data_IF_547660662713
#
_entry.id   IF_547660662713
#
_cell.length_a   1.000
_cell.length_b   1.000
_cell.length_c   1.000
_cell.angle_alpha   90.00
_cell.angle_beta   90.00
_cell.angle_gamma   90.00
#
_symmetry.space_group_name_H-M   'P 1'
#
loop_
_entity.id
_entity.type
_entity.pdbx_description
1 polymer ?
#
# COMPACT_ATOMS: atom_id res chain seq x y z
N UNK A 1 27.79 0.63 -21.62
CA UNK A 1 28.83 -0.02 -20.52
C UNK A 1 27.06 0.32 -19.15
N UNK A 2 25.66 0.14 -19.65
CA UNK A 2 24.77 1.04 -18.14
C UNK A 2 25.31 0.40 -16.77
N UNK A 3 25.20 0.73 -16.26
CA UNK A 3 25.38 0.11 -14.54
C UNK A 3 24.15 -1.07 -14.63
N UNK A 4 24.83 -2.00 -13.62
CA UNK A 4 24.43 -3.75 -13.73
C UNK A 4 23.32 -3.17 -12.99
N UNK A 5 21.65 -3.64 -13.26
CA UNK A 5 20.31 -4.11 -12.38
C UNK A 5 20.21 -5.34 -11.41
N UNK A 6 21.81 -5.51 -11.09
CA UNK A 6 21.82 -6.67 -9.89
C UNK A 6 22.40 -5.99 -8.54
N UNK A 7 22.55 -4.59 -8.60
CA UNK A 7 22.77 -4.61 -7.24
C UNK A 7 22.43 -3.93 -6.72
N UNK A 8 21.01 -3.52 -6.89
CA UNK A 8 19.81 -2.56 -6.09
C UNK A 8 19.39 -3.14 -5.07
N UNK A 9 19.30 -4.38 -4.86
CA UNK A 9 19.02 -5.29 -4.04
C UNK A 9 19.51 -5.72 -2.62
N UNK A 10 20.83 -4.78 -2.71
CA UNK A 10 22.08 -5.03 -1.19
C UNK A 10 22.01 -3.83 -0.59
N UNK A 11 21.30 -2.68 -1.85
CA UNK A 11 21.68 -1.40 -1.15
C UNK A 11 21.27 -1.62 0.29
N UNK A 12 22.56 -0.50 1.83
CA UNK A 12 22.06 -0.62 2.61
C UNK A 12 20.67 0.48 2.79
N UNK A 13 20.37 1.35 1.98
CA UNK A 13 19.38 2.75 1.56
C UNK A 13 18.02 1.91 1.63
N UNK A 14 18.04 0.60 0.75
CA UNK A 14 16.72 0.10 0.23
C UNK A 14 16.28 -0.74 2.01
N UNK A 15 17.37 -1.54 2.51
CA UNK A 15 17.43 -1.92 4.23
C UNK A 15 16.47 -1.04 4.95
N UNK A 16 17.22 0.22 5.09
CA UNK A 16 17.03 1.63 5.83
C UNK A 16 15.40 2.12 5.81
N UNK A 17 15.48 2.06 4.70
CA UNK A 17 13.99 2.39 4.21
C UNK A 17 12.99 1.41 4.59
N UNK A 18 13.03 -0.13 4.09
CA UNK A 18 12.21 -1.03 4.83
C UNK A 18 12.15 -0.77 6.35
N UNK A 19 13.22 -0.69 7.20
CA UNK A 19 13.34 -0.90 8.24
C UNK A 19 12.03 0.44 8.69
N UNK A 20 12.49 1.80 8.39
CA UNK A 20 11.54 2.83 8.42
C UNK A 20 10.40 2.65 8.52
N UNK A 21 9.83 1.55 7.22
CA UNK A 21 8.44 1.32 7.01
C UNK A 21 7.75 0.64 8.27
N UNK A 22 8.45 -0.59 8.60
CA UNK A 22 8.37 -1.49 9.36
C UNK A 22 7.78 -0.96 10.50
N UNK A 23 8.64 -0.49 11.08
CA UNK A 23 8.60 0.49 12.78
C UNK A 23 7.73 1.25 12.86
N UNK A 24 7.83 2.53 11.53
CA UNK A 24 7.05 3.42 11.55
C UNK A 24 5.41 3.16 11.46
N UNK A 25 5.23 2.27 10.23
CA UNK A 25 3.87 1.89 10.02
C UNK A 25 3.41 1.19 11.34
N UNK A 26 4.06 -0.16 11.68
CA UNK A 26 3.75 -1.21 12.85
C UNK A 26 3.53 0.26 14.15
N UNK A 27 4.28 0.99 13.98
CA UNK A 27 3.86 1.59 15.64
C UNK A 27 2.86 3.03 15.51
N UNK A 28 2.37 2.98 14.19
CA UNK A 28 0.96 3.55 14.23
C UNK A 28 -0.18 3.09 14.94
N UNK A 29 -0.19 1.85 14.81
CA UNK A 29 -1.34 1.04 15.55
C UNK A 29 -1.13 1.61 17.13
N UNK A 30 -0.16 1.90 17.43
CA UNK A 30 -0.02 2.63 18.77
C UNK A 30 0.16 4.09 19.08
N UNK A 31 0.30 4.67 18.02
CA UNK A 31 0.10 5.88 17.76
C UNK A 31 -1.26 6.33 17.85
N UNK A 32 -2.16 5.54 16.90
CA UNK A 32 -3.87 5.73 16.73
C UNK A 32 -4.34 5.61 18.23
N UNK A 33 -3.91 4.36 18.72
CA UNK A 33 -4.99 4.22 20.50
C UNK A 33 -4.62 5.20 21.23
N UNK A 34 -3.16 5.73 21.17
CA UNK A 34 -3.28 6.75 21.91
C UNK A 34 -3.56 8.27 22.25
N UNK A 35 -3.54 8.56 20.46
CA UNK A 35 -4.03 9.70 20.19
C UNK A 35 -5.82 9.48 20.47
N UNK A 36 -6.56 8.45 20.40
CA UNK A 36 -7.64 8.66 20.46
C UNK A 36 -7.87 7.96 21.98
N UNK A 37 -7.68 8.16 22.89
CA UNK A 37 -7.49 8.29 24.37
C UNK A 37 -8.03 9.59 24.40
N UNK A 38 -8.51 10.76 24.30
CA UNK A 38 -9.28 11.82 24.87
C UNK A 38 -9.32 12.39 23.08
N UNK A 39 -8.85 12.06 22.27
CA UNK A 39 -9.47 12.78 20.69
C UNK A 39 -10.45 12.13 19.88
N UNK A 40 -11.66 12.29 19.18
CA UNK A 40 -12.41 11.18 19.01
C UNK A 40 -11.46 10.68 17.83
N UNK A 41 -12.02 9.53 17.42
CA UNK A 41 -10.86 8.34 16.33
C UNK A 41 -11.09 9.16 15.65
N UNK A 42 -12.60 9.80 14.62
CA UNK A 42 -12.57 9.80 13.11
C UNK A 42 -11.89 11.55 12.99
N UNK A 43 -12.22 12.59 14.28
CA UNK A 43 -11.44 13.84 13.95
C UNK A 43 -9.79 13.77 14.47
N UNK A 44 -9.80 13.00 14.80
CA UNK A 44 -8.07 12.23 14.80
C UNK A 44 -7.49 11.85 14.14
N UNK A 45 -8.19 11.16 12.77
CA UNK A 45 -7.67 11.12 11.66
C UNK A 45 -7.69 11.95 10.40
N UNK A 46 -9.30 13.06 10.73
CA UNK A 46 -8.95 14.69 10.08
C UNK A 46 -7.73 14.87 10.32
N UNK A 47 -7.45 15.46 11.45
CA UNK A 47 -6.25 15.99 11.56
C UNK A 47 -5.29 15.97 11.19
N UNK A 48 -4.70 14.65 11.18
CA UNK A 48 -3.88 13.72 11.22
C UNK A 48 -3.27 14.15 9.37
N UNK A 49 -5.15 13.62 8.80
CA UNK A 49 -4.25 13.30 7.29
C UNK A 49 -3.96 14.57 6.43
N UNK A 50 -5.25 15.90 7.08
CA UNK A 50 -5.17 17.26 7.00
C UNK A 50 -3.74 17.82 7.26
N UNK A 51 -3.42 17.90 8.12
CA UNK A 51 -2.33 18.52 8.18
C UNK A 51 -0.86 17.92 7.65
N UNK A 52 -0.65 16.36 7.13
CA UNK A 52 -0.07 15.88 6.72
C UNK A 52 0.00 16.43 5.43
N UNK A 53 -1.12 16.19 4.91
CA UNK A 53 -1.50 16.58 3.25
C UNK A 53 -1.19 18.13 2.99
N UNK A 54 -1.60 19.12 3.37
CA UNK A 54 -0.87 20.52 4.11
C UNK A 54 0.66 20.77 3.93
N UNK A 55 1.41 20.17 4.90
CA UNK A 55 2.42 20.18 5.15
C UNK A 55 3.12 19.11 3.57
N UNK A 56 2.89 18.53 3.32
CA UNK A 56 3.29 17.61 1.71
C UNK A 56 3.55 18.52 0.82
N UNK A 57 1.59 18.90 0.68
CA UNK A 57 1.00 20.04 -0.21
C UNK A 57 2.80 21.39 -0.49
N UNK A 58 2.89 21.75 0.78
CA UNK A 58 3.81 22.94 0.93
C UNK A 58 5.25 22.78 0.49
N UNK A 59 5.42 21.06 0.70
CA UNK A 59 6.80 21.04 0.67
C UNK A 59 7.12 20.72 -0.84
N UNK A 60 5.96 20.05 -1.62
CA UNK A 60 6.29 20.00 -3.03
C UNK A 60 6.45 21.12 -3.41
N UNK A 61 5.43 22.01 -3.40
CA UNK A 61 5.76 23.75 -3.90
C UNK A 61 6.84 24.14 -3.49
N UNK A 62 7.55 24.19 -2.66
CA UNK A 62 8.85 24.80 -2.26
C UNK A 62 9.85 24.23 -2.88
N UNK A 63 9.79 22.70 -3.22
CA UNK A 63 10.65 22.02 -3.19
C UNK A 63 10.60 22.02 -5.35
N UNK A 64 9.73 21.84 -5.64
CA UNK A 64 9.52 21.12 -7.43
C UNK A 64 8.56 22.08 -8.01
N UNK A 65 8.48 23.40 -7.30
CA UNK A 65 7.26 24.27 -8.07
C UNK A 65 5.29 23.89 -7.99
N UNK A 66 4.80 24.93 -8.90
CA UNK A 66 3.21 24.31 -8.90
C UNK A 66 3.44 23.12 -9.66
N UNK A 67 4.36 22.90 -10.68
CA UNK A 67 4.22 21.90 -11.99
C UNK A 67 3.95 20.85 -11.10
N UNK A 68 4.84 20.41 -10.06
CA UNK A 68 5.08 18.87 -9.29
C UNK A 68 2.90 18.79 -8.45
N UNK A 69 2.10 20.18 -8.97
CA UNK A 69 0.95 19.54 -8.54
C UNK A 69 -0.20 19.45 -9.75
N UNK A 70 0.39 19.54 -10.89
CA UNK A 70 -0.35 19.24 -11.99
C UNK A 70 -1.17 18.58 -12.44
N UNK A 71 -2.61 18.18 -12.39
CA UNK A 71 -2.78 16.98 -12.57
C UNK A 71 -4.31 17.15 -13.25
N UNK A 72 -4.72 16.00 -14.27
CA UNK A 72 -5.95 16.07 -14.53
C UNK A 72 -7.21 15.93 -13.99
N UNK A 73 -8.23 16.44 -14.51
CA UNK A 73 -9.67 15.96 -13.22
C UNK A 73 -9.69 14.77 -13.02
N UNK A 74 -9.65 14.17 -14.20
CA UNK A 74 -9.49 12.50 -13.76
C UNK A 74 -8.53 11.88 -12.83
N UNK A 75 -7.27 12.38 -13.09
CA UNK A 75 -6.54 11.73 -11.65
C UNK A 75 -6.73 12.63 -10.33
N UNK A 76 -6.90 13.83 -10.12
CA UNK A 76 -7.58 14.51 -9.02
C UNK A 76 -9.03 13.23 -8.40
N UNK A 77 -10.00 12.68 -9.20
CA UNK A 77 -10.65 12.61 -8.91
C UNK A 77 -10.53 11.07 -8.31
N UNK A 78 -9.44 10.63 -9.20
CA UNK A 78 -9.11 9.15 -9.00
C UNK A 78 -8.28 9.03 -7.31
N UNK A 79 -7.35 9.83 -7.23
CA UNK A 79 -6.55 9.92 -5.83
C UNK A 79 -7.61 9.96 -5.16
N UNK A 80 -8.87 10.86 -4.82
CA UNK A 80 -9.47 11.82 -3.85
C UNK A 80 -10.42 10.28 -3.62
N UNK A 81 -11.09 10.07 -4.48
CA UNK A 81 -11.40 8.35 -4.27
C UNK A 81 -10.77 7.23 -3.36
N UNK A 82 -9.53 7.22 -3.95
CA UNK A 82 -8.54 6.52 -3.16
C UNK A 82 -8.74 6.88 -1.77
N UNK A 83 -8.41 8.05 -1.95
CA UNK A 83 -8.44 8.80 0.10
C UNK A 83 -9.41 8.48 0.47
N UNK A 84 -10.75 8.45 -0.24
CA UNK A 84 -11.99 7.95 0.91
C UNK A 84 -11.83 6.97 1.18
N UNK A 85 -11.48 5.29 -0.22
CA UNK A 85 -11.31 4.17 0.63
C UNK A 85 -10.40 3.63 1.68
N UNK A 86 -9.29 4.05 1.21
CA UNK A 86 -7.97 4.22 2.00
C UNK A 86 -8.04 4.46 3.20
N UNK A 87 -8.56 5.77 3.44
CA UNK A 87 -7.76 6.42 5.07
C UNK A 87 -9.05 7.02 5.30
N UNK A 88 -10.57 7.57 4.80
CA UNK A 88 -11.67 7.68 5.25
C UNK A 88 -12.25 6.89 6.38
N UNK A 89 -12.40 5.39 5.33
CA UNK A 89 -12.78 4.06 5.47
C UNK A 89 -12.08 3.13 5.82
N UNK A 90 -10.59 3.19 5.20
CA UNK A 90 -10.01 1.88 6.08
C UNK A 90 -9.33 2.65 7.36
N UNK A 91 -8.30 3.10 7.01
CA UNK A 91 -8.33 3.98 8.29
C UNK A 91 -8.64 4.38 9.51
N UNK A 92 -9.68 5.39 8.93
CA UNK A 92 -10.85 5.58 10.22
C UNK A 92 -11.74 4.58 10.77
N UNK A 93 -12.03 3.14 9.90
CA UNK A 93 -12.59 2.22 10.69
C UNK A 93 -11.72 1.42 11.70
N UNK A 94 -10.42 1.72 10.96
CA UNK A 94 -9.24 1.38 12.26
C UNK A 94 -9.57 2.03 13.27
N UNK A 95 -9.22 3.11 13.65
CA UNK A 95 -9.56 4.28 14.70
C UNK A 95 -10.88 4.01 15.69
N UNK A 96 -11.52 3.73 14.70
CA UNK A 96 -12.81 3.54 15.57
C UNK A 96 -12.91 2.12 16.33
N UNK A 97 -12.67 1.10 15.45
CA UNK A 97 -12.13 0.13 16.10
C UNK A 97 -10.90 -0.38 17.01
N UNK A 98 -10.25 0.28 17.31
CA UNK A 98 -9.03 0.48 18.55
C UNK A 98 -9.83 1.40 19.24
N UNK A 99 -11.06 1.60 19.50
CA UNK A 99 -12.08 1.92 21.08
C UNK A 99 -12.92 0.26 21.65
N UNK A 100 -12.15 -0.44 21.08
CA UNK A 100 -12.97 -1.51 21.38
C UNK A 100 -12.32 -2.90 21.54
N UNK A 101 -10.81 -2.74 20.54
CA UNK A 101 -10.31 -3.51 20.35
C UNK A 101 -8.74 -4.00 20.96
N UNK A 102 -7.69 -4.48 21.71
CA UNK A 102 -6.22 -4.32 21.17
C UNK A 102 -5.69 -3.88 20.02
N UNK A 103 -4.56 -3.25 20.23
CA UNK A 103 -3.57 -2.79 18.55
C UNK A 103 -3.30 -3.59 18.40
N UNK A 104 -2.53 -4.76 18.94
CA UNK A 104 -2.32 -5.88 18.45
C UNK A 104 -3.10 -6.93 17.19
N UNK A 105 -4.61 -7.33 17.88
CA UNK A 105 -5.59 -7.53 17.72
C UNK A 105 -5.87 -6.64 15.97
N UNK A 106 -6.51 -5.63 16.04
CA UNK A 106 -6.23 -4.71 15.04
C UNK A 106 -5.27 -5.19 14.06
N UNK A 107 -3.65 -5.17 14.29
CA UNK A 107 -3.09 -4.92 13.26
C UNK A 107 -3.14 -6.25 13.06
N UNK A 108 -3.09 -7.59 13.10
CA UNK A 108 -3.51 -8.22 12.86
C UNK A 108 -4.76 -8.79 11.93
N UNK A 109 -6.03 -8.25 11.92
CA UNK A 109 -7.22 -7.93 11.27
C UNK A 109 -6.40 -7.18 9.98
N UNK A 110 -5.79 -6.24 9.73
CA UNK A 110 -5.57 -5.33 8.95
C UNK A 110 -4.40 -5.98 7.67
N UNK A 111 -3.94 -7.07 8.35
CA UNK A 111 -3.08 -7.83 8.03
C UNK A 111 -3.61 -8.80 6.68
N UNK A 112 -4.88 -9.22 6.68
CA UNK A 112 -5.96 -9.65 6.17
C UNK A 112 -5.94 -9.35 4.24
N UNK A 113 -5.67 -8.07 4.41
CA UNK A 113 -5.47 -7.01 3.39
C UNK A 113 -5.46 -7.60 1.95
N UNK A 114 -4.20 -8.16 1.62
CA UNK A 114 -3.50 -9.41 0.61
C UNK A 114 -4.77 -10.46 0.85
N UNK A 115 -5.23 -10.88 1.37
CA UNK A 115 -6.12 -12.18 1.14
C UNK A 115 -7.18 -11.70 0.29
N UNK A 116 -7.71 -10.20 1.08
CA UNK A 116 -9.24 -9.59 0.11
C UNK A 116 -8.58 -9.45 -1.56
N UNK A 117 -7.34 -9.06 -1.50
CA UNK A 117 -6.69 -8.92 -3.31
C UNK A 117 -7.23 -9.88 -3.76
N UNK A 118 -6.72 -11.37 -3.27
CA UNK A 118 -6.49 -12.33 -3.98
C UNK A 118 -8.12 -12.58 -4.20
N UNK A 119 -8.78 -12.68 -3.26
CA UNK A 119 -10.22 -13.13 -3.61
C UNK A 119 -10.99 -11.96 -4.76
N UNK A 120 -10.54 -10.67 -4.86
CA UNK A 120 -11.05 -9.90 -5.58
C UNK A 120 -10.91 -10.49 -7.02
N UNK A 121 -9.63 -10.77 -7.06
CA UNK A 121 -8.96 -11.23 -8.58
C UNK A 121 -9.44 -12.14 -8.96
N UNK A 122 -9.80 -13.37 -7.92
CA UNK A 122 -10.36 -14.72 -8.08
C UNK A 122 -12.07 -14.13 -8.74
N UNK A 123 -12.86 -13.27 -7.79
CA UNK A 123 -14.24 -12.89 -8.36
C UNK A 123 -13.84 -12.56 -9.91
N UNK A 124 -12.89 -11.61 -10.80
CA UNK A 124 -12.26 -11.02 -11.65
C UNK A 124 -12.18 -12.13 -13.00
N UNK A 125 -12.08 -13.74 -12.35
CA UNK A 125 -11.74 -15.07 -12.93
C UNK A 125 -10.65 -15.13 -13.76
N UNK A 126 -9.53 -13.93 -12.78
CA UNK A 126 -8.28 -14.41 -12.48
C UNK A 126 -8.13 -15.57 -11.93
N UNK A 127 -7.66 -16.66 -12.50
CA UNK A 127 -7.41 -17.87 -11.52
C UNK A 127 -5.67 -18.00 -10.94
N UNK A 128 -5.72 -17.70 -9.19
CA UNK A 128 -5.01 -17.78 -8.71
C UNK A 128 -4.30 -19.27 -8.54
N UNK A 129 -2.97 -19.14 -8.47
CA UNK A 129 -1.96 -20.53 -8.41
C UNK A 129 -2.95 -21.67 -7.09
N UNK A 130 -2.78 -22.77 -6.98
CA UNK A 130 -3.36 -23.79 -5.87
C UNK A 130 -2.58 -23.25 -4.73
N UNK A 131 -1.54 -22.80 -4.76
CA UNK A 131 -0.40 -22.26 -3.30
C UNK A 131 -1.13 -21.17 -2.83
N UNK A 132 -1.30 -20.03 -4.00
CA UNK A 132 -2.06 -18.74 -3.11
C UNK A 132 -3.35 -19.40 -2.40
N UNK A 133 -4.27 -19.81 -3.04
CA UNK A 133 -5.59 -20.30 -2.54
C UNK A 133 -5.63 -20.67 -1.19
N UNK A 134 -4.99 -21.87 -1.23
CA UNK A 134 -4.49 -22.13 0.11
C UNK A 134 -3.71 -21.36 1.01
N UNK A 135 -3.28 -20.24 0.81
CA UNK A 135 -2.58 -19.34 1.44
C UNK A 135 -3.76 -18.21 2.20
N UNK A 136 -4.84 -17.93 0.97
CA UNK A 136 -6.05 -17.39 1.23
C UNK A 136 -6.71 -17.90 2.55
N UNK A 137 -6.90 -19.76 2.20
CA UNK A 137 -7.99 -20.55 3.41
C UNK A 137 -7.11 -20.56 4.86
N UNK A 138 -6.01 -20.62 4.91
CA UNK A 138 -5.14 -20.96 5.77
C UNK A 138 -5.10 -18.92 7.02
N UNK A 139 -4.74 -18.22 5.87
CA UNK A 139 -5.32 -16.65 6.72
C UNK A 139 -6.79 -16.16 6.95
N UNK A 140 -7.77 -16.99 6.16
CA UNK A 140 -9.08 -16.62 6.56
C UNK A 140 -9.57 -17.37 8.04
N UNK A 141 -8.99 -18.73 7.88
CA UNK A 141 -9.26 -19.50 9.44
C UNK A 141 -8.27 -19.02 10.21
N UNK A 142 -7.49 -18.52 10.27
CA UNK A 142 -6.79 -17.70 11.38
C UNK A 142 -7.16 -16.51 11.94
N UNK A 143 -7.89 -15.59 10.86
CA UNK A 143 -8.71 -14.48 11.37
C UNK A 143 -10.25 -14.74 11.77
N UNK A 144 -10.55 -16.04 11.35
CA UNK A 144 -11.99 -16.85 12.33
C UNK A 144 -11.64 -17.04 13.49
N UNK A 145 -10.32 -17.62 13.83
CA UNK A 145 -9.80 -18.24 15.35
C UNK A 145 -9.61 -16.87 16.13
N UNK A 146 -9.22 -15.84 15.47
CA UNK A 146 -9.17 -14.52 16.30
C UNK A 146 -10.34 -14.14 16.57
N UNK A 147 -11.46 -13.80 15.82
CA UNK A 147 -12.61 -13.77 15.74
C UNK A 147 -13.61 -14.46 16.42
N UNK A 148 -13.50 -15.51 16.66
CA UNK A 148 -14.50 -16.43 17.38
C UNK A 148 -14.19 -16.73 18.96
N UNK A 149 -12.51 -16.41 19.31
CA UNK A 149 -12.26 -16.38 20.68
C UNK A 149 -11.85 -14.96 21.29
N UNK A 150 -13.03 -14.20 20.79
CA UNK A 150 -13.26 -12.83 21.16
C UNK A 150 -13.14 -12.57 22.58
N UNK A 151 -13.00 -13.30 23.28
CA UNK A 151 -12.68 -13.13 25.22
C UNK A 151 -11.71 -12.48 25.26
N UNK A 152 -11.83 -11.26 26.42
CA UNK A 152 -10.89 -10.58 27.23
C UNK A 152 -10.45 -9.29 26.12
N UNK A 153 -9.94 -9.98 25.28
CA UNK A 153 -9.00 -8.72 24.14
C UNK A 153 -9.83 -8.05 22.91
N UNK A 154 -11.08 -8.17 22.97
CA UNK A 154 -11.79 -7.94 21.77
C UNK A 154 -13.57 -8.18 21.92
N UNK A 155 -13.92 -6.82 21.38
CA UNK A 155 -15.69 -6.80 20.94
C UNK A 155 -16.06 -6.93 20.01
N UNK A 156 -16.48 -7.89 18.89
CA UNK A 156 -17.52 -8.25 17.98
C UNK A 156 -17.61 -7.35 16.91
N UNK A 157 -17.88 -5.88 17.73
CA UNK A 157 -18.09 -4.60 16.98
C UNK A 157 -16.39 -4.26 16.82
N UNK A 158 -15.51 -4.39 16.78
CA UNK A 158 -14.66 -3.54 16.83
C UNK A 158 -13.63 -4.88 15.85
N UNK A 159 -14.05 -5.76 15.26
CA UNK A 159 -13.64 -6.99 15.05
C UNK A 159 -14.53 -6.53 13.62
N UNK A 160 -15.63 -6.48 13.51
CA UNK A 160 -16.61 -6.43 12.52
C UNK A 160 -16.30 -4.85 11.93
N UNK A 161 -15.68 -3.92 12.31
CA UNK A 161 -15.56 -2.69 12.28
C UNK A 161 -14.04 -2.31 11.32
N UNK A 162 -12.93 -2.83 11.89
CA UNK A 162 -12.15 -3.31 11.31
C UNK A 162 -11.87 -4.30 10.24
N UNK A 163 -12.47 -5.13 9.97
CA UNK A 163 -12.73 -5.72 8.70
C UNK A 163 -13.55 -5.60 7.40
N UNK A 164 -14.30 -4.38 7.82
CA UNK A 164 -15.12 -3.14 6.78
C UNK A 164 -14.09 -2.43 6.46
N UNK A 165 -13.28 -2.11 7.06
CA UNK A 165 -12.39 -1.17 6.53
C UNK A 165 -11.23 -1.80 5.91
N UNK A 166 -10.57 -2.98 6.53
CA UNK A 166 -9.31 -3.99 5.86
C UNK A 166 -10.08 -4.29 4.21
N UNK A 167 -11.60 -4.44 4.23
CA UNK A 167 -11.89 -4.94 2.78
C UNK A 167 -12.00 -3.79 1.97
N UNK A 168 -12.45 -2.35 2.65
CA UNK A 168 -12.84 -1.01 1.92
C UNK A 168 -11.05 -0.66 1.56
N UNK A 169 -9.71 -0.97 2.25
CA UNK A 169 -8.22 -0.32 1.89
C UNK A 169 -8.04 -1.82 0.67
N UNK A 170 -8.72 -2.71 0.28
CA UNK A 170 -8.60 -3.55 -0.23
C UNK A 170 -8.85 -3.55 -1.77
N UNK A 171 -10.21 -2.98 -1.85
CA UNK A 171 -10.95 -2.30 -2.86
C UNK A 171 -9.91 -1.24 -2.99
N UNK A 172 -9.82 -0.03 -2.25
CA UNK A 172 -8.80 1.02 -2.97
C UNK A 172 -7.64 0.08 -3.27
N UNK A 173 -7.00 -0.43 -2.76
CA UNK A 173 -5.50 -0.95 -3.00
C UNK A 173 -5.69 -1.86 -4.69
N UNK A 174 -6.80 -2.68 -5.14
CA UNK A 174 -7.25 -2.79 -5.92
C UNK A 174 -7.59 -2.11 -7.39
N UNK A 175 -8.34 -0.93 -6.91
CA UNK A 175 -8.90 -0.01 -7.92
C UNK A 175 -7.54 0.76 -8.50
N UNK A 176 -6.97 1.15 -7.62
CA UNK A 176 -5.39 2.63 -7.67
C UNK A 176 -4.83 1.99 -8.83
N UNK A 177 -4.36 0.57 -9.02
CA UNK A 177 -3.72 0.30 -10.21
C UNK A 177 -5.10 0.02 -11.59
N UNK A 178 -5.70 0.62 -11.73
CA UNK A 178 -6.91 0.35 -12.59
C UNK A 178 -7.43 1.51 -12.67
N UNK A 179 -6.84 2.91 -12.44
CA UNK A 179 -7.74 4.20 -12.35
C UNK A 179 -7.09 5.05 -12.40
N UNK A 180 -7.42 6.20 -13.37
CA UNK A 180 -5.99 6.88 -13.41
C UNK A 180 -5.67 8.28 -12.13
N UNK A 181 -4.35 7.70 -11.75
CA UNK A 181 -3.58 8.27 -10.62
C UNK A 181 -2.35 9.58 -10.98
N UNK A 182 -2.42 10.23 -10.34
CA UNK A 182 -1.37 11.39 -10.55
C UNK A 182 0.04 10.91 -10.80
N UNK A 183 1.05 11.61 -11.65
CA UNK A 183 2.42 10.87 -12.12
C UNK A 183 3.26 10.88 -10.83
N UNK A 184 3.20 12.39 -10.27
CA UNK A 184 3.71 12.11 -9.07
C UNK A 184 3.85 11.37 -7.77
N UNK A 185 4.18 10.33 -7.08
CA UNK A 185 3.72 9.48 -6.17
C UNK A 185 3.17 10.58 -4.64
N UNK A 186 4.05 11.60 -4.77
CA UNK A 186 3.78 12.38 -3.41
C UNK A 186 2.90 13.25 -3.49
N UNK A 187 2.18 14.02 -4.83
CA UNK A 187 1.27 14.67 -5.19
C UNK A 187 -0.26 13.85 -4.94
N UNK A 188 0.02 12.07 -5.41
CA UNK A 188 -0.97 11.22 -4.98
C UNK A 188 -1.25 10.95 -3.63
N UNK A 189 -0.13 10.80 -2.79
CA UNK A 189 -0.05 10.76 -1.06
C UNK A 189 -1.12 12.21 -0.82
N UNK A 190 -0.66 13.44 -1.40
CA UNK A 190 -1.17 14.19 -0.88
C UNK A 190 -2.36 14.63 -0.99
N UNK A 191 -3.25 13.97 -2.17
CA UNK A 191 -4.19 14.01 -2.95
C UNK A 191 -5.32 13.44 -2.13
N UNK A 192 -4.83 12.07 -1.48
CA UNK A 192 -5.26 10.80 -0.84
C UNK A 192 -5.60 11.22 0.62
N UNK A 193 -4.34 11.56 1.29
CA UNK A 193 -5.05 12.31 2.25
C UNK A 193 -5.45 13.61 2.84
N UNK A 194 -5.68 14.39 1.61
CA UNK A 194 -6.15 15.72 1.90
C UNK A 194 -7.85 15.10 1.50
N UNK A 195 -8.16 14.61 0.59
CA UNK A 195 -9.62 13.69 0.50
C UNK A 195 -10.31 13.31 1.94
N UNK A 196 -9.19 11.99 2.31
CA UNK A 196 -9.61 10.99 2.83
C UNK A 196 -9.44 12.10 4.51
N UNK A 197 -9.14 12.99 4.88
CA UNK A 197 -8.80 13.52 5.90
C UNK A 197 -10.35 14.65 6.07
N UNK A 198 -10.40 15.19 4.76
CA UNK A 198 -12.19 16.09 4.69
C UNK A 198 -13.33 14.73 4.87
N UNK A 199 -12.93 13.74 4.28
CA UNK A 199 -13.84 12.51 4.34
C UNK A 199 -14.32 12.39 6.19
N UNK A 200 -13.00 12.26 6.28
CA UNK A 200 -13.20 11.76 7.84
C UNK A 200 -13.66 13.24 8.93
N UNK A 201 -13.67 14.28 8.30
CA UNK A 201 -14.15 15.43 9.44
C UNK A 201 -15.49 15.67 8.84
N UNK A 202 -15.84 15.03 7.52
CA UNK A 202 -17.72 15.17 7.93
C UNK A 202 -18.07 13.90 8.06
N UNK A 203 -17.47 12.41 8.31
CA UNK A 203 -17.77 11.38 8.92
C UNK A 203 -17.73 11.50 10.47
N UNK A 204 -16.92 12.01 11.23
CA UNK A 204 -16.91 12.51 12.62
C UNK A 204 -17.96 12.98 12.62
N UNK A 205 -18.13 14.58 12.26
CA UNK A 205 -19.20 15.30 12.56
C UNK A 205 -20.64 14.51 12.32
N UNK A 206 -20.73 14.17 11.53
CA UNK A 206 -21.90 13.59 11.21
C UNK A 206 -21.88 12.28 12.18
N UNK A 207 -21.22 11.61 13.09
CA UNK A 207 -21.50 10.69 13.95
C UNK A 207 -21.19 11.41 15.13
N UNK A 208 -21.32 12.31 15.54
CA UNK A 208 -22.11 13.76 16.44
C UNK A 208 -20.62 13.75 17.24
N UNK A 209 -19.17 13.27 16.70
CA UNK A 209 -18.00 13.40 17.17
C UNK A 209 -18.10 14.88 17.81
N UNK A 210 -17.78 15.59 19.01
CA UNK A 210 -17.23 17.04 19.44
C UNK A 210 -15.58 16.80 19.82
N UNK A 211 -14.79 17.63 19.43
CA UNK A 211 -13.67 17.73 19.91
C UNK A 211 -13.44 18.90 20.65
N UNK A 212 -13.11 18.40 21.85
CA UNK A 212 -12.77 19.38 22.94
C UNK A 212 -11.61 19.52 22.97
N UNK A 213 -10.75 20.93 22.60
CA UNK A 213 -9.51 20.93 22.90
C UNK A 213 -9.19 20.86 24.30
N UNK A 214 -9.68 21.69 25.48
CA UNK A 214 -9.74 21.43 26.76
C UNK A 214 -9.10 20.04 27.43
N UNK A 215 -10.26 18.81 27.07
CA UNK A 215 -10.19 17.66 27.30
C UNK A 215 -9.22 16.99 26.68
N UNK A 216 -8.72 17.21 25.64
CA UNK A 216 -7.38 16.24 25.15
C UNK A 216 -6.29 16.76 25.60
N UNK A 217 -5.52 15.56 26.21
CA UNK A 217 -4.32 15.38 27.20
C UNK A 217 -3.26 15.66 25.93
N UNK A 218 -2.22 15.78 26.83
CA UNK A 218 -0.40 16.56 25.83
C UNK A 218 -0.44 14.99 25.03
N UNK A 219 -0.65 14.28 25.75
CA UNK A 219 -0.41 12.53 25.57
C UNK A 219 -0.98 12.48 23.90
N UNK A 220 -2.16 12.82 23.80
CA UNK A 220 -2.76 12.47 22.64
C UNK A 220 -2.49 13.41 21.50
N UNK A 221 -2.02 14.40 22.15
CA UNK A 221 -1.37 15.52 21.23
C UNK A 221 0.16 15.43 20.34
N UNK A 222 0.88 14.89 20.88
CA UNK A 222 2.01 13.99 21.13
C UNK A 222 1.70 12.95 19.61
N UNK A 223 1.01 12.05 19.92
CA UNK A 223 0.81 10.91 19.73
C UNK A 223 0.09 11.32 17.98
N UNK A 224 -0.19 12.34 18.09
CA UNK A 224 -1.28 12.67 17.16
C UNK A 224 -0.13 13.55 16.45
N UNK A 225 1.04 14.28 16.57
CA UNK A 225 1.82 15.24 16.31
C UNK A 225 2.90 14.11 15.71
N UNK A 226 3.09 12.85 16.19
CA UNK A 226 4.04 11.74 15.98
C UNK A 226 3.04 10.65 14.41
N UNK A 227 1.53 10.66 14.86
CA UNK A 227 1.46 10.08 13.57
C UNK A 227 1.37 11.07 12.58
N UNK A 228 1.11 12.36 12.40
CA UNK A 228 1.52 13.72 11.70
C UNK A 228 3.05 13.50 10.66
N UNK A 229 4.14 13.77 11.51
CA UNK A 229 5.20 13.84 11.15
C UNK A 229 5.91 12.75 10.98
N UNK A 230 5.99 11.64 11.61
CA UNK A 230 6.32 9.94 11.53
C UNK A 230 5.73 8.98 10.57
N UNK A 231 4.26 8.72 11.27
CA UNK A 231 3.72 7.91 10.41
C UNK A 231 3.06 8.38 9.11
N UNK A 232 2.92 9.41 8.94
CA UNK A 232 2.19 9.88 7.51
C UNK A 232 3.63 10.60 6.37
N UNK A 233 4.46 11.68 6.65
CA UNK A 233 5.19 11.87 6.21
C UNK A 233 6.46 11.46 6.00
N UNK A 234 7.28 11.23 6.97
CA UNK A 234 8.12 9.65 6.93
C UNK A 234 8.15 8.63 6.17
N UNK A 235 7.07 7.98 6.62
CA UNK A 235 6.85 6.58 6.49
C UNK A 235 6.32 6.59 4.59
N UNK A 236 5.18 7.85 4.31
CA UNK A 236 5.02 7.77 3.20
C UNK A 236 6.07 8.20 1.61
N UNK A 237 7.21 8.74 2.19
CA UNK A 237 7.94 9.12 1.98
C UNK A 237 8.91 8.26 1.48
N UNK A 238 9.25 7.31 2.32
CA UNK A 238 10.26 6.26 2.81
C UNK A 238 9.24 5.04 1.71
N UNK A 239 8.45 5.11 1.93
CA UNK A 239 7.21 3.89 1.33
C UNK A 239 7.52 4.16 -0.54
N UNK A 240 7.36 5.03 -0.85
CA UNK A 240 7.23 6.08 -2.25
C UNK A 240 8.37 5.78 -2.91
N UNK A 241 9.70 6.35 -1.83
CA UNK A 241 10.93 6.00 -2.90
C UNK A 241 11.13 4.58 -2.74
N UNK A 242 10.74 3.85 -2.26
CA UNK A 242 10.72 2.22 -2.24
C UNK A 242 10.30 1.79 -3.71
N UNK A 243 9.02 2.24 -3.46
CA UNK A 243 8.40 2.08 -4.78
C UNK A 243 9.39 1.94 -6.09
N UNK A 244 9.86 2.83 -6.18
CA UNK A 244 11.06 3.41 -7.14
C UNK A 244 12.27 2.25 -7.01
N UNK A 245 12.38 2.07 -5.70
CA UNK A 245 13.90 2.02 -5.85
C UNK A 245 13.91 0.24 -5.54
N UNK A 246 13.30 -0.54 -4.96
CA UNK A 246 13.29 -1.57 -5.12
C UNK A 246 11.92 -2.34 -5.41
N UNK A 247 12.20 -3.78 -5.59
CA UNK A 247 11.18 -4.71 -6.23
C UNK A 247 9.89 -4.82 -5.22
N UNK A 248 8.66 -4.81 -5.73
CA UNK A 248 7.38 -4.64 -5.28
C UNK A 248 7.50 -5.71 -4.24
N UNK A 249 7.64 -6.65 -4.40
CA UNK A 249 7.74 -8.38 -3.77
C UNK A 249 8.59 -7.58 -2.41
N UNK A 250 9.64 -6.72 -2.29
CA UNK A 250 9.97 -7.12 -1.15
C UNK A 250 9.38 -5.80 -0.47
N UNK A 251 9.04 -4.61 -1.27
CA UNK A 251 7.83 -3.78 -0.44
C UNK A 251 7.15 -4.09 0.25
N UNK A 252 6.98 -5.27 0.01
CA UNK A 252 4.91 -5.50 0.43
C UNK A 252 5.44 -6.61 1.32
N UNK A 253 6.63 -6.43 2.00
CA UNK A 253 6.61 -7.47 3.28
C UNK A 253 6.36 -7.07 4.54
N UNK A 254 6.26 -5.39 3.97
CA UNK A 254 5.49 -5.11 5.57
C UNK A 254 4.29 -5.55 6.21
N UNK A 255 3.79 -5.92 5.38
CA UNK A 255 2.27 -6.53 5.14
C UNK A 255 2.18 -7.83 6.12
N UNK A 256 3.53 -8.30 6.50
CA UNK A 256 3.32 -9.56 7.59
C UNK A 256 4.39 -9.35 8.77
N UNK A 257 5.33 -7.51 8.49
CA UNK A 257 5.96 -7.45 9.50
C UNK A 257 5.55 -6.23 10.46
N UNK A 258 4.75 -5.65 9.79
CA UNK A 258 4.30 -4.60 10.76
C UNK A 258 2.85 -5.10 11.69
N UNK A 259 2.31 -6.34 11.80
CA UNK A 259 1.33 -6.58 12.77
C UNK A 259 2.30 -7.59 13.83
N UNK A 260 3.12 -7.89 13.70
CA UNK A 260 4.65 -8.24 14.43
C UNK A 260 5.13 -6.92 15.30
N UNK A 261 5.62 -6.01 14.54
CA UNK A 261 5.75 -4.72 15.28
C UNK A 261 4.96 -4.14 16.58
N UNK A 262 3.81 -4.61 15.32
CA UNK A 262 2.71 -3.77 16.56
C UNK A 262 1.81 -4.57 17.78
N UNK A 263 1.69 -6.12 17.57
CA UNK A 263 2.13 -6.71 19.04
C UNK A 263 2.75 -6.89 19.32
N UNK A 264 3.99 -6.46 19.34
CA UNK A 264 5.13 -6.46 20.18
C UNK A 264 4.85 -4.97 21.17
N UNK A 265 5.14 -3.85 20.56
CA UNK A 265 5.04 -2.64 20.95
C UNK A 265 3.70 -2.39 21.67
N UNK A 266 2.17 -3.20 21.44
CA UNK A 266 1.30 -3.01 22.37
C UNK A 266 1.28 -3.55 23.87
N UNK A 267 1.78 -4.52 24.02
CA UNK A 267 2.37 -5.12 24.84
C UNK A 267 3.48 -4.50 25.57
N UNK A 268 4.65 -4.01 25.44
CA UNK A 268 5.89 -3.44 25.88
C UNK A 268 4.66 -1.86 25.99
N UNK A 269 4.42 -0.91 25.34
CA UNK A 269 4.19 0.55 25.89
C UNK A 269 2.23 0.35 26.46
N UNK A 270 1.34 -0.33 25.75
CA UNK A 270 0.28 -0.52 26.03
C UNK A 270 -0.38 -1.46 27.41
N UNK A 271 0.47 -1.78 27.56
CA UNK A 271 0.65 -3.34 28.50
C UNK A 271 -0.28 -4.62 27.97
N UNK A 272 -0.45 -4.10 26.90
CA UNK A 272 -1.61 -4.84 26.24
C UNK A 272 -0.93 -6.96 26.15
N UNK A 273 -2.10 -7.67 26.80
CA UNK A 273 -1.62 -8.98 26.75
C UNK A 273 -1.52 -9.91 25.36
N UNK A 274 -0.31 -10.56 25.39
CA UNK A 274 -0.37 -11.30 24.32
C UNK A 274 -0.82 -12.86 25.01
N UNK A 275 -2.00 -12.84 24.40
CA UNK A 275 -3.30 -14.16 24.85
C UNK A 275 -2.59 -14.90 24.20
N UNK A 276 -2.72 -17.10 24.11
CA UNK A 276 -2.03 -17.51 23.15
C UNK A 276 -3.50 -17.88 22.08
N UNK A 277 -4.46 -17.09 22.14
CA UNK A 277 -5.22 -16.53 20.95
C UNK A 277 -4.35 -15.88 20.18
N UNK A 278 -3.73 -14.48 20.49
CA UNK A 278 -3.06 -13.88 19.70
C UNK A 278 -1.79 -14.48 19.09
N UNK A 279 -1.35 -14.97 20.03
CA UNK A 279 -0.26 -15.63 19.50
C UNK A 279 0.04 -17.20 18.19
N UNK A 280 -1.49 -17.52 18.32
CA UNK A 280 -1.25 -18.60 17.38
C UNK A 280 -2.28 -18.48 16.67
N UNK A 281 -3.40 -17.96 16.50
CA UNK A 281 -4.39 -17.31 15.67
C UNK A 281 -3.51 -16.02 14.88
N UNK A 282 -2.78 -15.04 15.04
CA UNK A 282 -1.87 -14.25 14.54
C UNK A 282 -0.90 -14.66 13.64
N UNK A 283 0.35 -16.30 14.23
CA UNK A 283 0.91 -16.92 13.47
C UNK A 283 0.18 -17.52 12.27
N UNK A 284 -1.07 -18.08 12.62
CA UNK A 284 -1.60 -18.53 11.22
C UNK A 284 -1.90 -17.57 10.41
N UNK A 285 -2.30 -16.61 10.46
CA UNK A 285 -2.46 -15.41 9.45
C UNK A 285 -1.32 -14.57 8.95
N UNK A 286 -0.56 -14.76 9.45
CA UNK A 286 0.82 -14.37 8.90
C UNK A 286 1.12 -15.23 8.18
N UNK A 287 1.29 -16.80 8.50
CA UNK A 287 1.83 -17.96 7.88
C UNK A 287 0.46 -17.83 6.43
N UNK A 288 -0.40 -17.71 6.28
CA UNK A 288 -1.40 -17.69 5.09
C UNK A 288 -0.96 -16.01 4.32
N UNK A 289 -0.84 -14.97 4.77
CA UNK A 289 -0.27 -14.03 3.93
C UNK A 289 0.97 -14.05 3.72
N UNK A 290 2.00 -14.37 4.15
CA UNK A 290 3.16 -14.97 3.81
C UNK A 290 3.40 -15.76 2.37
N UNK A 291 2.26 -16.67 3.03
CA UNK A 291 2.60 -18.19 1.43
C UNK A 291 1.50 -17.18 0.26
N UNK A 292 0.51 -15.95 0.35
CA UNK A 292 0.06 -15.32 -0.56
C UNK A 292 1.23 -14.48 -1.36
N UNK A 293 1.70 -13.55 -0.78
CA UNK A 293 2.70 -12.59 -1.04
C UNK A 293 3.67 -13.66 -2.00
N UNK A 294 4.72 -14.65 -1.39
CA UNK A 294 5.40 -15.57 -1.58
C UNK A 294 5.06 -16.36 -2.98
N UNK A 295 3.89 -16.52 -3.24
CA UNK A 295 3.75 -17.16 -4.61
C UNK A 295 3.04 -16.41 -5.46
N UNK A 296 2.45 -15.13 -5.47
CA UNK A 296 2.59 -13.88 -5.86
C UNK A 296 3.57 -13.43 -6.51
N UNK A 297 4.96 -13.52 -6.01
CA UNK A 297 6.46 -13.07 -6.54
C UNK A 297 6.71 -14.06 -7.36
N UNK A 298 6.31 -15.84 -7.71
CA UNK A 298 7.05 -16.12 -8.49
C UNK A 298 6.59 -16.32 -9.87
N UNK A 299 4.88 -15.50 -9.81
CA UNK A 299 4.25 -15.41 -10.70
C UNK A 299 4.66 -14.29 -11.68
N UNK A 300 4.69 -13.11 -11.18
CA UNK A 300 5.54 -12.08 -11.79
C UNK A 300 7.05 -11.88 -12.66
N UNK A 301 8.12 -12.82 -12.01
CA UNK A 301 9.10 -12.88 -12.28
C UNK A 301 9.17 -14.07 -13.40
N UNK A 302 8.37 -14.76 -13.83
CA UNK A 302 8.48 -15.82 -14.72
C UNK A 302 7.71 -15.49 -16.01
N UNK A 303 6.66 -14.11 -15.92
CA UNK A 303 6.26 -13.30 -16.80
C UNK A 303 7.16 -12.40 -17.72
N UNK A 304 7.73 -11.73 -16.26
CA UNK A 304 9.43 -10.96 -17.08
C UNK A 304 10.39 -12.10 -17.86
N UNK A 305 10.66 -13.04 -17.23
CA UNK A 305 11.74 -13.75 -18.06
C UNK A 305 11.30 -14.74 -18.90
N UNK A 306 9.75 -14.89 -19.16
CA UNK A 306 9.45 -15.21 -20.76
C UNK A 306 8.99 -14.24 -21.63
N UNK A 307 9.00 -13.24 -20.87
CA UNK A 307 9.25 -12.60 -22.38
C UNK A 307 10.42 -11.79 -23.32
N UNK A 308 11.71 -11.57 -21.97
CA UNK A 308 13.23 -12.19 -22.92
C UNK A 308 13.44 -13.04 -23.16
N UNK A 309 13.16 -14.24 -22.83
CA UNK A 309 13.22 -15.37 -23.61
C UNK A 309 12.95 -15.84 -24.98
N UNK A 310 11.89 -15.05 -25.31
CA UNK A 310 10.96 -14.76 -26.38
C UNK A 310 11.83 -14.74 -27.90
N UNK A 311 12.74 -13.40 -27.65
CA UNK A 311 13.55 -13.31 -28.77
C UNK A 311 14.94 -14.16 -29.64
N UNK A 312 15.43 -15.35 -29.17
CA UNK A 312 15.92 -16.21 -29.29
C UNK A 312 15.55 -17.37 -30.22
N UNK A 313 14.49 -17.69 -30.65
CA UNK A 313 13.46 -18.85 -31.63
C UNK A 313 14.96 -18.44 -33.25
N UNK A 314 15.79 -19.04 -33.18
CA UNK A 314 16.98 -19.90 -34.39
C UNK A 314 16.27 -19.97 -35.63
N UNK A 315 16.30 -19.09 -36.51
CA UNK A 315 16.33 -19.16 -37.65
C UNK A 315 17.44 -20.04 -38.52
N UNK A 316 16.76 -21.36 -38.34
CA UNK A 316 17.55 -22.79 -38.81
C UNK A 316 17.67 -22.00 -40.40
N UNK A 317 19.22 -22.50 -40.37
CA UNK A 317 20.03 -22.13 -42.17
C UNK A 317 19.20 -23.16 -42.76
N UNK A 318 18.33 -23.14 -43.07
CA UNK A 318 17.97 -24.01 -44.93
C UNK A 318 19.07 -23.35 -45.92
N UNK A 319 20.10 -23.84 -46.22
CA UNK A 319 20.72 -23.66 -47.43
C UNK A 319 19.68 -23.16 -48.72
N UNK A 320 19.92 -22.14 -49.38
CA UNK A 320 19.05 -21.70 -50.85
C UNK A 320 19.65 -20.63 -51.62
N UNK A 321 20.91 -20.84 -52.68
CA UNK A 321 21.36 -20.32 -53.84
C UNK A 321 20.91 -18.49 -53.67
N UNK A 322 22.03 -18.24 -53.74
CA UNK A 322 21.73 -16.70 -53.93
C UNK A 322 21.63 -16.33 -55.45
N UNK A 323 20.80 -15.39 -55.59
CA UNK A 323 20.11 -15.08 -57.14
C UNK A 323 21.81 -14.05 -57.11
N UNK A 324 22.34 -13.92 -58.58
CA UNK A 324 23.14 -12.80 -59.32
C UNK A 324 21.98 -11.81 -59.58
N UNK A 325 22.74 -10.46 -59.55
CA UNK A 325 22.09 -9.27 -60.34
C UNK A 325 22.06 -8.77 -61.85
N UNK A 326 21.10 -8.43 -61.35
CA UNK A 326 21.03 -8.36 -63.62
C UNK A 326 21.74 -6.84 -63.92
N UNK A 327 22.60 -7.30 -65.34
CA UNK A 327 23.73 -6.38 -65.47
C UNK A 327 23.06 -4.85 -65.77
N UNK A 328 24.03 -3.89 -65.95
CA UNK A 328 24.11 -3.05 -65.78
C UNK A 328 23.36 -2.27 -67.66
N UNK A 329 22.29 -1.61 -67.76
CA UNK A 329 22.36 -1.13 -69.23
C UNK A 329 22.56 0.23 -68.81
N UNK A 330 23.02 1.21 -69.00
CA UNK A 330 23.76 2.45 -69.55
C UNK A 330 22.51 3.23 -70.48
N UNK A 331 22.05 3.73 -70.40
CA UNK A 331 21.27 4.76 -70.83
C UNK A 331 21.90 5.93 -71.51
N UNK A 332 22.37 6.28 -72.11
CA UNK A 332 22.45 7.98 -72.68
C UNK A 332 22.08 9.20 -72.70
N UNK A 333 22.70 10.48 -72.52
CA UNK A 333 22.18 11.91 -72.24
C UNK A 333 21.50 12.20 -72.71
N UNK A 334 20.10 12.86 -72.48
CA UNK A 334 19.10 13.45 -73.61
C UNK A 334 19.75 14.88 -72.92
N UNK A 335 20.06 15.56 -74.18
CA UNK A 335 20.09 16.85 -74.27
C UNK A 335 18.85 17.93 -74.05
N UNK A 336 19.50 18.93 -73.16
CA UNK A 336 18.59 20.54 -73.20
C UNK A 336 17.97 21.00 -74.91
N UNK A 337 16.51 21.32 -74.17
CA UNK A 337 16.35 22.57 -75.09
C UNK A 337 15.47 22.91 -74.59
N UNK A 338 16.16 24.93 -74.03
CA UNK A 338 15.53 25.94 -74.02
C UNK A 338 14.02 26.16 -75.04
N UNK A 339 13.47 26.53 -73.95
CA UNK A 339 12.38 27.63 -74.75
C UNK A 339 11.39 28.33 -73.16
#
# INVERSE_FOLDING_TARGET
MGPNATDSRSSPLVWSALAIVYVVWGSTYIGIAVAIESIPPMLSGAMRFITAATLLGAFLLIRSGPSALRMTRRELVGAAAMGVLLLSTGNGLLAVAQQYISTGLAALLVASVPLWLVVFRFALRDRPKPLTVAGVLVGLAGMAGLSLTGGESGSTIGIVVVLIGSVSWAIGSFLSGRIAMPRNPLATSMVEMFAGGIGLAIAGTVAGERLDLSAASDRSWIALAYLVLVGSLVGFTAYSWLLGNAPISLVSTYAYVNPAVAVLLGALILAEPITPQIAVGGLVVLVGVALVISTERKGGQRVAEGVDGGGDVGLGMGGGQEPQPPGDHVDPPVQERRV
#
